data_IF_421509643760
#
_entry.id   IF_421509643760
#
_cell.length_a   1.000
_cell.length_b   1.000
_cell.length_c   1.000
_cell.angle_alpha   90.00
_cell.angle_beta   90.00
_cell.angle_gamma   90.00
#
_symmetry.space_group_name_H-M   'P 1'
#
loop_
_entity.id
_entity.type
_entity.pdbx_description
1 polymer ?
#
# COMPACT_ATOMS: atom_id res chain seq x y z
N UNK A 1 29.63 12.23 18.60
CA UNK A 1 29.02 11.92 17.57
C UNK A 1 27.34 12.31 17.81
N UNK A 2 27.30 13.61 17.25
CA UNK A 2 25.56 13.95 17.04
C UNK A 2 24.53 13.13 16.09
N UNK A 3 23.45 12.01 17.38
CA UNK A 3 22.66 11.53 16.44
C UNK A 3 21.75 12.57 16.04
N UNK A 4 22.12 12.25 14.69
CA UNK A 4 21.29 13.29 13.43
C UNK A 4 20.15 12.17 13.69
N UNK A 5 18.96 12.57 14.61
CA UNK A 5 17.59 12.37 14.69
C UNK A 5 17.05 12.29 12.97
N UNK A 6 17.12 11.11 12.61
CA UNK A 6 16.34 10.81 11.26
C UNK A 6 14.75 11.60 11.46
N UNK A 7 15.04 12.76 10.15
CA UNK A 7 14.08 13.11 9.78
C UNK A 7 12.77 12.56 9.60
N UNK A 8 11.62 12.50 10.32
CA UNK A 8 10.52 11.66 9.84
C UNK A 8 9.95 12.06 8.56
N UNK A 9 9.33 11.25 7.91
CA UNK A 9 8.53 11.78 6.40
C UNK A 9 6.97 11.52 6.45
N UNK A 10 6.54 11.60 5.54
CA UNK A 10 5.03 11.05 5.43
C UNK A 10 4.54 9.50 5.49
N UNK A 11 5.97 9.12 5.17
CA UNK A 11 5.73 7.95 5.00
C UNK A 11 6.22 6.74 6.39
N UNK A 12 7.13 7.23 6.84
CA UNK A 12 7.09 7.00 8.33
C UNK A 12 6.05 7.40 9.22
N UNK A 13 5.10 8.21 8.86
CA UNK A 13 4.23 8.43 9.46
C UNK A 13 2.94 7.14 9.20
N UNK A 14 2.65 7.60 7.62
CA UNK A 14 1.65 6.38 7.44
C UNK A 14 1.73 4.94 8.19
N UNK A 15 2.89 3.97 8.00
CA UNK A 15 3.52 3.42 8.92
C UNK A 15 3.20 3.32 9.82
N UNK A 16 3.38 4.06 10.95
CA UNK A 16 3.21 4.31 12.36
C UNK A 16 1.86 3.79 12.31
N UNK A 17 0.50 4.69 11.55
CA UNK A 17 -0.49 5.21 11.62
C UNK A 17 -1.39 3.22 11.35
N UNK A 18 -0.60 2.43 10.43
CA UNK A 18 -1.18 1.76 9.97
C UNK A 18 -0.65 0.44 11.39
N UNK A 19 0.51 0.84 11.96
CA UNK A 19 0.82 -0.15 13.06
C UNK A 19 -0.07 0.08 14.46
N UNK A 20 -0.76 1.65 14.50
CA UNK A 20 -1.52 1.44 15.47
C UNK A 20 -2.78 0.89 15.06
N UNK A 21 -3.14 1.09 13.77
CA UNK A 21 -4.60 0.48 13.45
C UNK A 21 -4.55 -1.29 13.44
N UNK A 22 -3.38 -1.62 13.93
CA UNK A 22 -3.29 -3.35 14.13
C UNK A 22 -2.90 -3.69 12.49
N UNK A 23 -2.47 -2.91 11.72
CA UNK A 23 -2.10 -3.59 10.78
C UNK A 23 -0.50 -4.91 10.81
N UNK A 24 -0.95 -5.76 10.40
CA UNK A 24 0.32 -6.94 10.76
C UNK A 24 0.68 -7.21 9.39
N UNK A 25 -0.01 -7.01 8.21
CA UNK A 25 -0.09 -7.34 6.72
C UNK A 25 0.12 -6.43 5.43
N UNK A 26 1.18 -6.42 4.20
CA UNK A 26 0.88 -5.00 3.57
C UNK A 26 1.21 -6.39 2.45
N UNK A 27 -0.16 -6.70 1.62
CA UNK A 27 0.16 -7.24 -0.04
C UNK A 27 0.62 -6.76 -1.21
N UNK A 28 1.12 -6.73 -1.52
CA UNK A 28 1.51 -6.28 -2.76
C UNK A 28 2.73 -5.92 -3.70
N UNK A 29 3.21 -5.73 -4.41
CA UNK A 29 4.65 -5.22 -5.14
C UNK A 29 5.24 -4.16 -4.76
N UNK A 30 6.21 -4.33 -4.60
CA UNK A 30 7.40 -2.77 -4.62
C UNK A 30 7.64 -2.69 -5.88
N UNK A 31 7.84 -1.27 -5.85
CA UNK A 31 8.17 -0.72 -6.87
C UNK A 31 8.73 1.29 -6.88
N UNK A 32 9.14 1.74 -8.05
CA UNK A 32 9.72 3.39 -7.54
C UNK A 32 8.89 4.38 -6.78
N UNK A 33 7.38 4.29 -6.95
CA UNK A 33 6.75 5.08 -6.24
C UNK A 33 6.73 4.89 -5.29
N UNK A 34 6.57 3.89 -4.48
CA UNK A 34 6.28 3.16 -3.09
C UNK A 34 7.18 3.14 -1.97
N UNK A 35 8.66 3.01 -2.73
CA UNK A 35 9.82 3.60 -2.37
C UNK A 35 9.97 3.62 -0.80
N UNK A 36 9.50 4.73 -0.58
CA UNK A 36 9.37 5.70 0.70
C UNK A 36 9.00 4.74 1.97
N UNK A 37 7.73 4.33 1.29
CA UNK A 37 6.85 3.60 2.06
C UNK A 37 7.49 2.18 2.29
N UNK A 38 8.18 1.58 1.52
CA UNK A 38 8.99 0.33 1.37
C UNK A 38 10.36 0.37 2.70
N UNK A 39 10.71 1.62 2.68
CA UNK A 39 12.10 1.95 3.59
C UNK A 39 11.38 2.33 4.77
N UNK A 40 10.13 2.74 5.09
CA UNK A 40 9.38 3.11 6.41
C UNK A 40 9.28 1.40 6.78
N UNK A 41 8.65 0.56 6.11
CA UNK A 41 8.61 -0.98 6.67
C UNK A 41 9.22 -1.63 6.77
N UNK A 42 10.58 -1.16 6.41
CA UNK A 42 12.02 -2.33 7.00
C UNK A 42 12.54 -1.96 8.31
N UNK A 43 11.73 -0.38 8.96
CA UNK A 43 11.55 -0.60 10.40
C UNK A 43 10.29 -0.62 11.34
N UNK A 44 9.58 -1.40 10.58
CA UNK A 44 8.00 -1.29 11.73
C UNK A 44 8.17 -3.18 11.61
N UNK A 45 7.04 -3.50 12.52
CA UNK A 45 6.84 -4.87 12.63
C UNK A 45 5.50 -5.31 11.54
N UNK A 46 4.99 -3.98 10.78
CA UNK A 46 4.60 -4.76 9.63
C UNK A 46 5.31 -5.79 8.48
N UNK A 47 4.97 -6.79 8.19
CA UNK A 47 5.17 -7.43 7.19
C UNK A 47 4.60 -7.25 5.78
N UNK A 48 5.76 -7.08 4.56
CA UNK A 48 4.98 -6.75 3.50
C UNK A 48 5.52 -8.37 2.61
N UNK A 49 4.11 -8.19 2.43
CA UNK A 49 3.84 -9.97 1.32
C UNK A 49 3.98 -9.94 -0.40
N UNK A 50 5.30 -9.51 -0.53
CA UNK A 50 5.03 -9.84 -1.87
C UNK A 50 4.46 -10.92 -2.45
N UNK A 51 3.84 -10.38 -3.65
CA UNK A 51 2.85 -10.83 -4.65
C UNK A 51 2.83 -11.02 -6.13
N UNK A 52 3.04 -12.01 -6.82
CA UNK A 52 3.09 -11.88 -8.64
C UNK A 52 2.33 -10.78 -9.49
N UNK A 53 1.14 -10.64 -8.52
CA UNK A 53 0.08 -9.78 -9.44
C UNK A 53 -0.40 -9.02 -8.64
N UNK A 54 -0.63 -7.37 -8.52
CA UNK A 54 -1.55 -6.87 -7.86
C UNK A 54 -2.88 -7.29 -7.64
N UNK A 55 -3.73 -7.94 -8.36
CA UNK A 55 -4.96 -8.51 -8.06
C UNK A 55 -4.88 -9.98 -7.07
N UNK A 56 -3.88 -10.27 -7.41
CA UNK A 56 -3.60 -11.13 -5.75
C UNK A 56 -3.38 -10.38 -4.38
N UNK A 57 -2.74 -9.45 -4.34
CA UNK A 57 -2.90 -8.57 -3.51
C UNK A 57 -3.67 -8.45 -2.91
N UNK A 58 -4.63 -7.30 -3.89
CA UNK A 58 -6.16 -7.13 -3.15
C UNK A 58 -6.94 -8.18 -2.84
N UNK A 59 -6.92 -9.07 -3.19
CA UNK A 59 -8.09 -10.97 -3.09
C UNK A 59 -7.22 -10.95 -1.96
N UNK A 60 -5.73 -11.05 -1.43
CA UNK A 60 -5.60 -11.78 -0.31
C UNK A 60 -5.84 -10.31 0.90
N UNK A 61 -5.48 -9.49 0.86
CA UNK A 61 -6.34 -8.00 1.42
C UNK A 61 -7.99 -8.35 2.13
N UNK A 62 -8.77 -8.60 0.96
CA UNK A 62 -10.03 -8.88 0.85
C UNK A 62 -9.94 -10.00 1.41
N UNK A 63 -9.78 -11.09 1.77
CA UNK A 63 -10.25 -12.71 2.43
C UNK A 63 -9.60 -12.37 3.74
N UNK A 64 -7.68 -11.62 3.93
CA UNK A 64 -7.72 -11.27 5.31
C UNK A 64 -8.83 -10.27 5.84
N UNK A 65 -9.74 -9.73 5.44
CA UNK A 65 -10.30 -8.35 6.18
C UNK A 65 -11.92 -9.57 6.28
N UNK A 66 -12.12 -10.36 5.91
CA UNK A 66 -13.42 -11.30 5.68
C UNK A 66 -13.35 -12.16 6.85
N UNK A 67 -12.09 -12.31 7.52
CA UNK A 67 -11.62 -13.71 8.14
C UNK A 67 -11.38 -13.15 9.17
N UNK A 68 -10.86 -11.64 9.33
CA UNK A 68 -10.06 -11.18 10.90
C UNK A 68 -11.28 -10.05 11.21
N UNK A 69 -11.63 -9.55 10.24
CA UNK A 69 -13.07 -8.20 11.06
C UNK A 69 -11.82 -7.07 10.68
N UNK A 70 -10.19 -7.51 10.86
CA UNK A 70 -9.79 -6.03 10.37
C UNK A 70 -9.49 -6.00 9.07
N UNK A 71 -9.23 -4.40 8.85
CA UNK A 71 -8.98 -4.19 7.40
C UNK A 71 -7.55 -4.44 6.47
N UNK A 72 -7.90 -5.50 5.93
CA UNK A 72 -6.50 -5.79 5.06
C UNK A 72 -6.02 -4.59 4.07
N UNK A 73 -5.19 -4.68 4.49
CA UNK A 73 -4.25 -3.87 3.50
C UNK A 73 -3.29 -4.67 2.10
N UNK A 74 -3.92 -3.45 0.85
CA UNK A 74 -2.66 -3.96 -0.50
C UNK A 74 -1.96 -2.77 -0.83
N UNK A 75 -1.22 -2.84 -1.54
CA UNK A 75 -0.50 -1.65 -1.93
C UNK A 75 0.39 -2.37 -3.12
N UNK A 76 0.04 -1.16 -4.11
CA UNK A 76 0.54 -0.96 -5.88
C UNK A 76 1.79 0.27 -5.97
N UNK A 77 2.31 -0.01 -7.00
CA UNK A 77 2.36 1.55 -7.81
C UNK A 77 1.72 1.86 -8.69
N UNK A 78 2.32 2.86 -9.31
CA UNK A 78 0.84 3.78 -9.93
C UNK A 78 0.48 3.02 -11.33
N UNK A 79 -0.18 4.05 -12.31
CA UNK A 79 -0.77 3.09 -13.09
C UNK A 79 -1.42 2.00 -13.38
N UNK A 80 -0.58 1.02 -14.49
CA UNK A 80 -1.14 -0.45 -14.39
C UNK A 80 -1.21 -1.21 -13.30
N UNK A 81 -0.01 -1.10 -12.05
CA UNK A 81 -0.28 -1.48 -10.85
C UNK A 81 -1.75 -0.90 -9.62
N UNK A 82 -1.93 0.08 -9.62
CA UNK A 82 -3.32 0.89 -9.74
C UNK A 82 -4.10 -0.04 -10.04
N UNK A 83 -4.71 0.11 -11.65
CA UNK A 83 -5.81 -0.58 -12.10
C UNK A 83 -5.76 -2.40 -11.93
N UNK A 84 -4.77 -3.07 -11.73
CA UNK A 84 -4.74 -4.24 -10.98
C UNK A 84 -4.92 -4.62 -9.63
N UNK A 85 -5.56 -3.63 -8.76
CA UNK A 85 -5.95 -3.78 -7.66
C UNK A 85 -7.55 -4.01 -7.56
N UNK A 86 -8.20 -3.06 -8.71
CA UNK A 86 -9.47 -2.71 -8.82
C UNK A 86 -10.38 -3.76 -8.80
N UNK A 87 -9.49 -5.26 -9.67
CA UNK A 87 -11.03 -6.50 -9.37
C UNK A 87 -10.89 -7.23 -7.46
N UNK A 88 -9.95 -7.15 -7.07
CA UNK A 88 -10.40 -7.61 -5.58
C UNK A 88 -10.91 -6.21 -4.75
N UNK A 89 -10.44 -4.89 -5.21
CA UNK A 89 -11.03 -3.88 -4.79
C UNK A 89 -12.91 -4.00 -4.55
N UNK A 90 -12.93 -4.30 -5.58
CA UNK A 90 -14.53 -4.30 -6.12
C UNK A 90 -15.01 -6.12 -5.83
N UNK A 91 -14.39 -6.66 -5.20
CA UNK A 91 -14.91 -7.88 -4.61
C UNK A 91 -15.25 -7.87 -2.91
N UNK A 92 -14.41 -6.96 -2.11
CA UNK A 92 -14.75 -6.50 -0.91
C UNK A 92 -15.41 -5.57 -1.07
N UNK A 93 -15.41 -4.12 -1.64
CA UNK A 93 -16.74 -3.87 -2.03
C UNK A 93 -17.99 -4.26 -1.88
N UNK A 94 -18.39 -5.00 -2.87
CA UNK A 94 -19.33 -5.60 -3.15
C UNK A 94 -19.94 -6.69 -1.48
N UNK A 95 -19.00 -7.00 -0.85
CA UNK A 95 -19.11 -7.83 0.20
C UNK A 95 -18.81 -7.07 1.75
N UNK A 96 -18.47 -6.24 1.32
CA UNK A 96 -18.73 -5.18 2.77
C UNK A 96 -17.32 -5.99 3.67
N UNK A 97 -16.55 -6.27 2.83
CA UNK A 97 -14.93 -6.59 3.29
C UNK A 97 -14.22 -5.46 3.97
N UNK A 98 -13.43 -5.50 4.67
CA UNK A 98 -12.82 -4.20 5.03
C UNK A 98 -11.52 -3.90 4.42
N UNK A 99 -11.17 -2.91 3.80
CA UNK A 99 -10.40 -3.34 2.73
C UNK A 99 -9.46 -2.08 2.40
N UNK A 100 -8.26 -1.82 3.00
CA UNK A 100 -7.09 -0.49 2.82
C UNK A 100 -6.96 -0.62 1.13
N UNK A 101 -6.67 0.07 -0.17
CA UNK A 101 -5.72 0.10 -1.28
C UNK A 101 -5.16 1.05 -0.87
N UNK A 102 -3.48 0.97 -1.22
CA UNK A 102 -2.78 2.01 -1.36
C UNK A 102 -1.81 2.27 -2.64
N UNK A 103 -2.06 2.93 -3.38
CA UNK A 103 -1.39 2.79 -4.40
C UNK A 103 -0.22 4.37 -4.60
N UNK A 104 0.61 4.59 -5.30
CA UNK A 104 1.49 5.38 -5.37
C UNK A 104 0.91 6.31 -7.02
N UNK A 105 1.39 7.65 -7.03
CA UNK A 105 0.77 8.23 -8.10
C UNK A 105 2.26 9.40 -8.52
N UNK A 106 1.98 10.00 -9.15
CA UNK A 106 3.31 10.81 -9.83
C UNK A 106 3.51 12.35 -8.97
N UNK A 107 4.23 13.55 -8.94
CA UNK A 107 4.49 14.17 -8.20
C UNK A 107 3.19 15.23 -8.48
N UNK A 108 2.55 15.75 -7.84
CA UNK A 108 1.52 16.46 -8.01
C UNK A 108 1.84 17.98 -9.02
N UNK A 109 3.04 18.01 -9.23
CA UNK A 109 3.40 18.93 -10.30
C UNK A 109 3.68 18.51 -11.55
N UNK A 110 3.90 17.06 -11.52
CA UNK A 110 4.11 16.07 -13.47
C UNK A 110 2.66 15.90 -13.12
N UNK A 111 1.80 15.77 -12.33
CA UNK A 111 0.14 15.27 -12.88
C UNK A 111 -0.48 15.88 -14.29
N UNK A 112 -0.73 15.44 -15.15
CA UNK A 112 -1.46 15.75 -16.22
C UNK A 112 -0.12 16.44 -17.17
N UNK A 113 1.02 16.52 -17.67
CA UNK A 113 2.11 16.67 -17.64
C UNK A 113 3.18 15.39 -18.45
N UNK A 114 3.00 14.64 -17.54
CA UNK A 114 3.77 13.23 -18.20
C UNK A 114 2.73 11.99 -18.38
N UNK A 115 3.30 11.45 -19.37
CA UNK A 115 2.80 10.36 -20.31
C UNK A 115 2.98 9.22 -19.15
N UNK A 116 3.74 9.02 -18.69
CA UNK A 116 4.46 7.65 -18.13
C UNK A 116 3.51 7.23 -16.74
N UNK A 117 2.62 6.69 -16.91
CA UNK A 117 2.13 5.72 -16.04
C UNK A 117 1.21 5.99 -15.15
N UNK A 118 0.75 7.45 -15.46
CA UNK A 118 -0.29 8.15 -14.86
C UNK A 118 -1.97 7.72 -15.19
N UNK A 119 -2.34 7.38 -14.41
CA UNK A 119 -4.26 8.15 -14.31
C UNK A 119 -4.83 8.65 -14.22
#
# INVERSE_FOLDING_TARGET
MTDKKKQRNTADLLVECLEEEGVHYIFGIPGEENLAVMNALEHSKIEFITVRHEQGASFMADVYGRLTGQAGVCMATLGPGATNLITGVADADSDGAPLVAISGQVSTDKMHITAHQYL
#
